data_IF_079674511037
#
_entry.id   IF_079674511037
#
_cell.length_a   1.000
_cell.length_b   1.000
_cell.length_c   1.000
_cell.angle_alpha   90.00
_cell.angle_beta   90.00
_cell.angle_gamma   90.00
#
_symmetry.space_group_name_H-M   'P 1'
#
loop_
_entity.id
_entity.type
_entity.pdbx_description
1 polymer ?
#
# COMPACT_ATOMS: atom_id res chain seq x y z
N UNK A 1 -11.62 5.24 13.71
CA UNK A 1 -11.34 4.02 13.04
C UNK A 1 -10.31 4.48 11.70
N UNK A 2 -9.27 3.68 11.74
CA UNK A 2 -8.77 4.12 9.92
C UNK A 2 -9.13 3.25 9.15
N UNK A 3 -10.04 3.60 7.98
CA UNK A 3 -10.41 2.61 7.00
C UNK A 3 -9.57 3.77 5.80
N UNK A 4 -8.46 3.32 5.26
CA UNK A 4 -8.34 4.00 3.74
C UNK A 4 -8.85 2.92 2.66
N UNK A 5 -9.67 3.82 2.07
CA UNK A 5 -10.36 3.08 0.75
C UNK A 5 -9.10 3.09 -0.29
N UNK A 6 -8.85 2.08 -0.75
CA UNK A 6 -8.04 2.36 -2.61
C UNK A 6 -8.68 1.55 -3.03
N UNK A 7 -8.65 2.92 -4.33
CA UNK A 7 -9.14 2.58 -5.46
C UNK A 7 -7.99 3.27 -6.50
N UNK A 8 -8.67 2.26 -8.13
CA UNK A 8 -7.46 2.61 -9.15
C UNK A 8 -7.31 3.85 -9.70
N UNK A 9 -8.04 5.16 -8.89
CA UNK A 9 -8.07 6.52 -9.43
C UNK A 9 -7.15 7.70 -8.09
N UNK A 10 -6.89 6.75 -7.06
CA UNK A 10 -6.05 7.52 -5.48
C UNK A 10 -4.57 7.38 -6.13
N UNK A 11 -4.37 8.50 -5.89
CA UNK A 11 -2.78 9.07 -6.47
C UNK A 11 -1.51 8.48 -5.37
N UNK A 12 -0.75 7.73 -5.95
CA UNK A 12 0.15 7.19 -5.41
C UNK A 12 0.57 8.25 -3.94
N UNK A 13 0.85 9.66 -4.14
CA UNK A 13 1.63 10.46 -3.07
C UNK A 13 0.04 10.07 -2.11
N UNK A 14 -1.16 10.86 -2.28
CA UNK A 14 -2.32 10.78 -1.57
C UNK A 14 -2.39 9.35 -0.48
N UNK A 15 -2.32 8.30 -1.31
CA UNK A 15 -1.59 7.14 -0.70
C UNK A 15 -1.15 6.85 0.49
N UNK A 16 0.56 7.18 0.07
CA UNK A 16 1.40 7.55 0.67
C UNK A 16 1.03 8.24 2.47
N UNK A 17 0.63 9.51 2.07
CA UNK A 17 0.23 10.25 2.41
C UNK A 17 -0.54 9.80 4.35
N UNK A 18 -1.84 9.49 3.82
CA UNK A 18 -3.12 8.86 4.36
C UNK A 18 -2.40 7.57 5.58
N UNK A 19 -1.54 7.09 4.91
CA UNK A 19 -1.30 5.23 5.30
C UNK A 19 0.39 5.94 6.76
N UNK A 20 0.89 6.66 6.19
CA UNK A 20 1.60 7.64 7.22
C UNK A 20 1.01 8.22 8.25
N UNK A 21 -0.36 8.86 7.77
CA UNK A 21 -0.66 9.93 8.99
C UNK A 21 -1.52 8.72 10.14
N UNK A 22 -2.06 7.92 9.01
CA UNK A 22 -2.76 6.86 10.10
C UNK A 22 -2.00 5.92 11.13
N UNK A 23 -1.35 5.45 10.28
CA UNK A 23 -0.75 4.39 10.95
C UNK A 23 1.58 4.91 11.49
N UNK A 24 1.92 5.87 11.25
CA UNK A 24 2.96 6.07 11.70
C UNK A 24 3.93 5.12 10.59
N UNK A 25 3.58 4.56 9.70
CA UNK A 25 4.35 3.79 8.47
C UNK A 25 4.79 4.46 7.14
N UNK A 26 5.97 3.88 6.95
CA UNK A 26 5.98 4.01 5.45
C UNK A 26 5.92 3.02 4.18
N UNK A 27 5.10 3.79 3.40
CA UNK A 27 4.37 2.77 2.21
C UNK A 27 5.37 3.02 1.26
N UNK A 28 6.21 2.17 0.29
CA UNK A 28 6.69 1.75 -0.48
C UNK A 28 5.67 1.57 -1.67
N UNK A 29 5.55 2.11 -2.81
CA UNK A 29 4.82 1.64 -4.09
C UNK A 29 5.44 1.77 -5.74
N UNK A 30 5.62 0.56 -5.82
CA UNK A 30 6.42 -0.06 -7.26
C UNK A 30 5.18 -0.08 -8.11
N UNK A 31 6.34 0.19 -9.43
CA UNK A 31 5.45 0.47 -10.80
C UNK A 31 5.12 -1.17 -11.47
N UNK A 32 4.19 -1.86 -11.12
CA UNK A 32 3.52 -3.38 -11.71
C UNK A 32 4.53 -4.10 -11.06
N UNK A 33 5.06 -4.97 -11.53
CA UNK A 33 5.80 -6.48 -10.72
C UNK A 33 7.48 -6.29 -10.87
N UNK A 34 7.76 -4.99 -11.40
CA UNK A 34 9.15 -3.71 -11.66
C UNK A 34 9.17 -3.66 -10.30
N UNK A 35 11.02 -3.44 -10.57
CA UNK A 35 11.37 -2.91 -9.18
C UNK A 35 11.60 -1.66 -8.86
N UNK A 36 10.88 -0.75 -9.99
CA UNK A 36 11.24 0.76 -10.19
C UNK A 36 9.52 1.60 -9.15
N UNK A 37 10.24 2.21 -8.10
CA UNK A 37 8.97 2.60 -7.25
C UNK A 37 8.30 3.77 -8.26
N UNK A 38 7.18 4.02 -7.54
CA UNK A 38 6.03 4.32 -8.45
C UNK A 38 5.57 6.20 -8.32
N UNK A 39 5.89 6.85 -9.82
CA UNK A 39 6.03 8.22 -9.50
C UNK A 39 4.74 8.56 -8.51
N UNK A 40 4.84 9.53 -7.35
CA UNK A 40 3.96 10.17 -6.96
C UNK A 40 2.50 10.81 -7.24
N UNK A 41 2.95 11.13 -8.51
CA UNK A 41 1.97 11.92 -9.28
C UNK A 41 0.95 11.30 -10.24
N UNK A 42 1.51 9.86 -10.05
CA UNK A 42 0.67 8.78 -10.81
C UNK A 42 -0.51 8.34 -10.12
N UNK A 43 -1.78 7.31 -10.58
CA UNK A 43 -2.61 6.86 -10.18
C UNK A 43 -2.36 5.29 -10.17
N UNK A 44 -3.09 4.85 -8.95
CA UNK A 44 -2.57 3.24 -8.74
C UNK A 44 -3.15 2.49 -10.36
N UNK A 45 -4.11 2.91 -11.27
CA UNK A 45 -4.44 2.04 -12.03
C UNK A 45 -3.57 2.68 -13.10
N UNK A 46 -2.81 3.28 -13.11
CA UNK A 46 -1.63 3.79 -14.22
C UNK A 46 -0.31 3.40 -13.65
N UNK A 47 -0.48 2.44 -12.52
CA UNK A 47 1.17 2.08 -11.93
C UNK A 47 1.16 0.53 -11.51
N UNK A 48 -0.23 0.05 -11.87
CA UNK A 48 -0.37 -1.58 -12.25
C UNK A 48 0.22 -2.00 -13.48
N UNK A 49 0.73 -3.50 -13.18
CA UNK A 49 1.01 -4.21 -13.84
C UNK A 49 -0.02 -4.28 -15.09
N UNK A 50 0.28 -4.12 -16.42
CA UNK A 50 -0.66 -4.60 -17.73
C UNK A 50 -2.11 -5.08 -17.66
N UNK A 51 -1.23 -6.38 -17.39
CA UNK A 51 -2.74 -7.75 -17.59
C UNK A 51 -3.10 -7.95 -15.60
N UNK A 52 -2.76 -7.11 -14.88
CA UNK A 52 -3.66 -6.99 -13.54
C UNK A 52 -5.46 -7.21 -13.73
N UNK A 53 -5.99 -7.47 -13.25
CA UNK A 53 -7.55 -6.97 -13.27
C UNK A 53 -8.03 -5.72 -12.98
N UNK A 54 -9.13 -5.29 -13.61
CA UNK A 54 -9.50 -3.83 -13.85
C UNK A 54 -10.25 -3.70 -12.71
N UNK A 55 -10.61 -2.85 -11.67
CA UNK A 55 -11.88 -2.41 -10.54
C UNK A 55 -11.33 -2.85 -9.42
N UNK A 56 -10.18 -3.66 -9.05
CA UNK A 56 -10.37 -3.91 -7.76
C UNK A 56 -10.06 -3.02 -6.83
N UNK A 57 -10.97 -2.59 -5.97
CA UNK A 57 -11.29 -1.91 -5.10
C UNK A 57 -11.25 -2.72 -3.34
N UNK A 58 -10.70 -1.77 -2.69
CA UNK A 58 -10.62 -2.64 -1.26
C UNK A 58 -10.34 -1.41 0.00
N UNK A 59 -10.56 -1.42 1.41
CA UNK A 59 -9.93 -0.71 2.16
C UNK A 59 -9.22 -1.12 2.92
N UNK A 60 -7.91 -0.58 3.62
CA UNK A 60 -7.03 -0.83 4.19
C UNK A 60 -7.54 -0.69 5.94
N UNK A 61 -8.13 -1.90 6.45
CA UNK A 61 -7.95 -1.68 8.18
C UNK A 61 -6.89 -2.24 8.68
N UNK A 62 -6.91 -1.70 9.74
CA UNK A 62 -6.17 -1.70 10.83
C UNK A 62 -5.48 -3.23 11.64
N UNK A 63 -6.58 -4.10 11.70
CA UNK A 63 -6.79 -5.66 11.85
C UNK A 63 -6.07 -6.09 10.51
N UNK A 64 -5.39 -5.59 9.53
CA UNK A 64 -5.09 -6.33 8.35
C UNK A 64 -3.54 -6.70 9.05
N UNK A 65 -3.45 -7.90 8.91
CA UNK A 65 -2.06 -8.51 8.48
C UNK A 65 -1.08 -7.37 6.98
N UNK A 66 -0.10 -6.90 7.60
CA UNK A 66 1.13 -6.81 6.69
C UNK A 66 1.17 -7.49 5.33
N UNK A 67 1.45 -8.77 5.44
CA UNK A 67 1.45 -10.08 4.03
C UNK A 67 0.15 -10.06 3.63
N UNK A 68 -0.93 -9.53 4.15
CA UNK A 68 -2.30 -9.23 3.23
C UNK A 68 -2.44 -8.60 2.79
N UNK A 69 -2.22 -7.59 3.32
CA UNK A 69 -1.76 -6.22 2.60
C UNK A 69 -1.03 -6.16 1.24
N UNK A 70 0.47 -6.70 1.41
CA UNK A 70 0.93 -6.56 0.37
C UNK A 70 0.77 -7.97 -1.08
N UNK A 71 -0.51 -8.99 -0.91
CA UNK A 71 -0.70 -9.90 -1.15
C UNK A 71 -2.22 -8.98 -2.25
N UNK A 72 -2.81 -8.29 -1.43
CA UNK A 72 -4.24 -7.52 -1.82
C UNK A 72 -3.49 -6.84 -3.07
N UNK A 73 -2.59 -5.72 -3.14
CA UNK A 73 -2.03 -4.75 -3.78
C UNK A 73 -1.36 -6.10 -4.81
N UNK A 74 -0.41 -6.94 -4.73
CA UNK A 74 -0.22 -7.53 -5.63
C UNK A 74 -1.42 -7.98 -6.85
N UNK A 75 -2.34 -8.44 -6.11
CA UNK A 75 -3.79 -8.62 -6.78
C UNK A 75 -4.04 -7.70 -7.88
N UNK A 76 -3.75 -6.56 -7.50
CA UNK A 76 -4.28 -5.51 -8.14
C UNK A 76 -2.97 -5.14 -9.47
N UNK A 77 -1.77 -5.79 -9.56
CA UNK A 77 -0.89 -5.67 -10.26
C UNK A 77 -0.04 -4.51 -9.63
N UNK A 78 0.09 -3.64 -8.50
CA UNK A 78 1.09 -3.31 -7.85
C UNK A 78 1.68 -4.01 -6.45
N UNK A 79 3.00 -3.61 -7.10
CA UNK A 79 4.14 -4.24 -5.82
C UNK A 79 3.82 -3.00 -5.06
N UNK A 80 3.57 -3.15 -3.27
CA UNK A 80 4.15 -2.61 -2.07
C UNK A 80 5.43 -3.76 -1.26
N UNK A 81 5.76 -1.92 -0.69
CA UNK A 81 6.65 -2.53 0.20
C UNK A 81 6.36 -1.39 1.61
N UNK A 82 6.19 -2.14 2.71
CA UNK A 82 5.96 -1.45 4.43
C UNK A 82 7.00 -1.51 4.54
N UNK A 83 7.35 -0.37 5.65
CA UNK A 83 8.76 -0.12 6.42
C UNK A 83 7.89 1.15 7.44
N UNK A 84 8.78 0.69 8.40
CA UNK A 84 9.03 1.36 9.71
C UNK A 84 9.55 3.09 9.28
N UNK A 85 9.37 4.18 10.14
CA UNK A 85 9.22 5.19 9.88
C UNK A 85 10.93 5.38 9.88
N UNK A 86 11.79 4.38 10.27
CA UNK A 86 13.25 4.26 10.57
C UNK A 86 13.61 3.31 9.52
N UNK A 87 13.01 2.75 8.48
CA UNK A 87 13.14 2.16 7.78
C UNK A 87 13.60 0.71 7.91
N UNK A 88 13.12 0.37 9.09
CA UNK A 88 12.89 -1.16 9.42
C UNK A 88 12.25 -2.04 8.80
N UNK A 89 12.51 -2.86 8.29
CA UNK A 89 11.19 -4.07 7.92
C UNK A 89 10.20 -4.44 9.13
N UNK A 90 8.88 -4.97 8.55
CA UNK A 90 7.76 -5.39 9.62
C UNK A 90 7.73 -6.56 8.99
N UNK A 91 7.57 -7.58 9.88
CA UNK A 91 7.23 -8.91 10.24
C UNK A 91 5.78 -8.91 9.44
N UNK A 92 5.52 -9.35 8.63
CA UNK A 92 4.53 -9.83 7.57
C UNK A 92 2.80 -10.13 8.54
N UNK A 93 3.67 -10.99 9.45
CA UNK A 93 2.44 -11.89 10.52
C UNK A 93 1.98 -10.51 11.46
N UNK A 94 2.36 -9.50 11.85
CA UNK A 94 1.74 -8.80 12.35
C UNK A 94 0.70 -7.43 11.69
N UNK A 95 -0.26 -7.27 12.01
CA UNK A 95 -1.16 -6.34 12.20
C UNK A 95 -0.79 -4.95 11.93
N UNK A 96 -1.23 -4.37 11.14
CA UNK A 96 -1.02 -2.70 10.49
C UNK A 96 -1.13 -1.77 12.06
N UNK A 97 -2.37 -2.33 12.88
CA UNK A 97 -2.48 -1.78 13.95
C UNK A 97 -2.03 -1.97 14.84
N UNK A 98 -1.23 -3.41 15.08
CA UNK A 98 -0.24 -3.85 15.99
C UNK A 98 1.28 -2.84 16.04
N UNK A 99 1.70 -2.49 14.64
CA UNK A 99 2.86 -1.62 14.61
C UNK A 99 3.04 -0.30 14.02
N UNK A 100 1.57 0.34 14.15
CA UNK A 100 1.34 1.49 14.02
C UNK A 100 2.13 2.20 14.98
N UNK A 101 2.56 3.42 14.99
CA UNK A 101 3.80 4.21 16.11
C UNK A 101 2.94 5.16 16.35
N UNK A 102 1.03 5.43 15.94
CA UNK A 102 0.37 6.40 15.91
C UNK A 102 -0.72 6.39 17.16
#
# INVERSE_FOLDING_TARGET
MADISINGRKKVATLKREFKAEYGLTLDVKKGNSNISASPGKTLAQVRAEDAPKGSEFSIRANMKIGNLEKKFQQMGVKINIKTARGGHISNDKTLGSVRTK
#
